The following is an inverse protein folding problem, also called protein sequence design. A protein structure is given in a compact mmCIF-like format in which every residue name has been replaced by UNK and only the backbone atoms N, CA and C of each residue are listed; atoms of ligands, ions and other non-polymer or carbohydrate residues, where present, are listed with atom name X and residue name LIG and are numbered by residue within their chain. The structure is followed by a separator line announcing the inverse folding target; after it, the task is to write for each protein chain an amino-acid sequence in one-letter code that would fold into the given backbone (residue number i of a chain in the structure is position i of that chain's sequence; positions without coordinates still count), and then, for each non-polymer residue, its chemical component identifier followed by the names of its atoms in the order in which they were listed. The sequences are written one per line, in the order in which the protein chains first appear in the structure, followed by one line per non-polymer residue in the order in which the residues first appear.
data_IF_521005240383
#
_entry.id   IF_521005240383
#
_cell.length_a   1.000
_cell.length_b   1.000
_cell.length_c   1.000
_cell.angle_alpha   90.00
_cell.angle_beta   90.00
_cell.angle_gamma   90.00
#
_symmetry.space_group_name_H-M   'P 1'
#
loop_
_entity.id
_entity.type
_entity.pdbx_description
1 polymer ?
#
# COMPACT_ATOMS: atom_id res chain seq x y z
N UNK A 1 18.71 -9.55 -14.87
CA UNK A 1 18.23 -8.37 -14.26
C UNK A 1 17.48 -9.34 -12.43
N UNK A 2 17.72 -8.46 -11.89
CA UNK A 2 17.56 -8.30 -10.25
C UNK A 2 16.44 -8.60 -9.48
N UNK A 3 15.94 -9.84 -9.67
CA UNK A 3 14.31 -9.83 -8.90
C UNK A 3 14.47 -8.82 -7.32
N UNK A 4 13.20 -7.85 -7.01
CA UNK A 4 13.47 -7.74 -5.77
C UNK A 4 13.10 -8.69 -4.87
N UNK A 5 13.84 -8.64 -3.66
CA UNK A 5 13.83 -9.72 -3.04
C UNK A 5 12.31 -8.89 -1.77
N UNK A 6 11.20 -10.09 -1.66
CA UNK A 6 9.89 -9.37 -0.92
C UNK A 6 10.31 -10.24 0.48
N UNK A 7 10.40 -10.23 1.78
CA UNK A 7 10.42 -10.52 2.85
C UNK A 7 8.81 -10.92 3.44
N UNK A 8 8.85 -11.96 4.01
CA UNK A 8 7.93 -12.38 4.64
C UNK A 8 7.70 -11.28 5.94
N UNK A 9 5.78 -10.87 6.45
CA UNK A 9 6.06 -9.83 7.12
C UNK A 9 6.66 -10.23 8.51
N UNK A 10 6.95 -11.56 9.03
CA UNK A 10 7.16 -12.02 9.74
C UNK A 10 9.20 -12.05 10.33
N UNK A 11 9.82 -11.77 8.76
CA UNK A 11 10.83 -11.24 8.81
C UNK A 11 11.32 -9.79 9.33
N UNK A 12 9.96 -9.30 8.60
CA UNK A 12 10.36 -7.30 8.60
C UNK A 12 9.80 -7.23 10.39
N UNK A 13 8.80 -7.66 10.64
CA UNK A 13 8.24 -7.80 12.26
C UNK A 13 10.14 -8.12 13.53
N UNK A 14 10.56 -9.04 13.18
CA UNK A 14 11.65 -9.20 13.73
C UNK A 14 12.57 -8.20 13.71
N UNK A 15 12.80 -7.91 12.57
CA UNK A 15 14.25 -7.58 12.19
C UNK A 15 13.86 -5.80 12.91
N UNK A 16 12.22 -5.40 12.85
CA UNK A 16 12.14 -3.86 13.71
C UNK A 16 12.28 -4.13 14.93
N UNK A 17 12.03 -5.34 15.67
CA UNK A 17 11.72 -5.98 16.89
C UNK A 17 13.24 -5.41 17.25
N UNK A 18 14.00 -5.91 16.35
CA UNK A 18 15.78 -6.00 17.07
C UNK A 18 16.34 -4.92 16.96
N UNK A 19 16.08 -3.99 15.82
CA UNK A 19 16.40 -2.73 16.06
C UNK A 19 15.95 -2.00 17.70
N UNK A 20 14.77 -2.08 17.82
CA UNK A 20 13.98 -1.81 18.78
C UNK A 20 14.72 -1.90 20.26
N UNK A 21 14.65 -3.28 19.99
CA UNK A 21 15.87 -3.94 21.57
C UNK A 21 16.87 -3.62 21.73
N UNK A 22 17.67 -3.09 20.57
CA UNK A 22 19.06 -3.05 20.60
C UNK A 22 19.58 -2.00 20.59
N UNK A 23 18.47 -0.77 20.28
CA UNK A 23 18.69 1.08 20.15
C UNK A 23 19.50 1.28 21.02
N UNK A 24 19.33 0.72 22.46
CA UNK A 24 20.48 1.53 23.53
C UNK A 24 22.00 0.91 23.38
N UNK A 25 22.49 -0.27 22.65
CA UNK A 25 23.26 -0.71 22.98
C UNK A 25 24.19 0.17 21.57
N UNK A 26 23.56 1.16 20.72
CA UNK A 26 24.53 1.39 19.75
C UNK A 26 24.08 3.62 19.89
N UNK A 27 24.90 4.58 19.45
CA UNK A 27 25.36 5.06 19.37
C UNK A 27 23.80 5.81 18.97
N UNK A 28 23.37 5.61 17.88
CA UNK A 28 21.79 6.32 17.08
C UNK A 28 21.42 5.02 16.82
N UNK A 29 19.92 5.81 16.35
CA UNK A 29 19.05 4.77 15.20
C UNK A 29 19.87 4.05 14.30
N UNK A 30 20.54 5.10 13.42
CA UNK A 30 21.47 4.70 12.01
C UNK A 30 22.08 3.63 12.47
N UNK A 31 22.36 3.64 13.24
CA UNK A 31 23.80 2.90 13.99
C UNK A 31 23.30 1.59 13.84
N UNK A 32 22.07 1.09 15.33
CA UNK A 32 21.59 -0.15 15.00
C UNK A 32 20.87 -0.77 13.91
N UNK A 33 20.44 -0.07 13.11
CA UNK A 33 19.99 0.18 11.21
C UNK A 33 21.17 -0.55 10.97
N UNK A 34 22.08 -0.07 10.84
CA UNK A 34 23.30 -0.21 10.16
C UNK A 34 23.78 -1.91 10.36
N UNK A 35 24.19 -1.77 11.77
CA UNK A 35 24.28 -2.97 12.62
C UNK A 35 23.41 -4.21 12.28
N UNK A 36 22.02 -4.24 12.19
CA UNK A 36 21.29 -5.65 12.14
C UNK A 36 20.73 -5.60 10.35
N UNK A 37 20.85 -4.74 9.39
CA UNK A 37 20.33 -4.93 8.50
C UNK A 37 20.93 -6.08 7.24
N UNK A 38 22.24 -6.11 7.66
CA UNK A 38 22.82 -7.19 6.74
C UNK A 38 22.89 -8.75 7.66
N UNK A 39 22.26 -8.77 8.81
CA UNK A 39 22.04 -9.82 9.92
C UNK A 39 21.03 -10.52 8.81
N UNK A 40 19.64 -9.30 8.38
CA UNK A 40 18.59 -9.76 8.14
C UNK A 40 18.79 -9.92 6.60
N UNK A 41 19.76 -9.68 5.96
CA UNK A 41 20.00 -9.36 4.30
C UNK A 41 19.24 -8.60 3.52
N UNK A 42 18.57 -7.30 4.12
CA UNK A 42 18.33 -6.23 4.06
C UNK A 42 19.26 -5.14 3.58
N UNK A 43 19.02 -3.62 3.05
CA UNK A 43 19.57 -2.71 2.79
C UNK A 43 19.56 -2.09 4.10
N UNK A 44 20.00 -1.12 4.73
CA UNK A 44 19.93 -0.28 5.75
C UNK A 44 18.33 0.93 5.58
N UNK A 45 18.85 1.62 4.47
CA UNK A 45 17.40 1.67 3.99
C UNK A 45 16.05 1.10 3.94
N UNK A 46 16.02 0.32 3.57
CA UNK A 46 14.72 -0.97 3.70
C UNK A 46 14.68 -0.93 4.88
N UNK A 47 15.65 -1.45 5.78
CA UNK A 47 15.00 -1.46 7.37
C UNK A 47 14.62 -0.11 7.95
N UNK A 48 15.61 1.03 7.64
CA UNK A 48 15.04 2.50 7.95
C UNK A 48 13.46 2.25 7.57
N UNK A 49 13.10 2.04 6.51
CA UNK A 49 11.66 2.45 6.13
C UNK A 49 10.71 1.16 6.86
N UNK A 50 11.43 0.44 7.48
CA UNK A 50 10.63 -0.60 8.23
C UNK A 50 9.60 -0.16 9.34
N UNK A 51 10.96 0.44 10.24
CA UNK A 51 10.87 1.53 11.41
C UNK A 51 9.83 2.31 11.51
N UNK A 52 10.38 3.18 10.70
CA UNK A 52 9.21 4.52 10.57
C UNK A 52 7.99 3.97 10.14
N UNK A 53 7.55 2.95 9.42
CA UNK A 53 6.16 2.24 9.26
C UNK A 53 5.79 2.13 10.59
N UNK A 54 6.61 1.18 11.35
CA UNK A 54 6.56 0.54 12.51
C UNK A 54 5.88 1.59 14.04
N UNK A 55 7.03 2.95 13.65
CA UNK A 55 6.18 4.14 14.38
C UNK A 55 5.09 4.84 14.10
N UNK A 56 4.87 4.73 12.82
CA UNK A 56 3.70 5.26 12.05
C UNK A 56 2.46 4.48 12.62
N UNK A 57 2.14 3.18 12.43
CA UNK A 57 1.65 2.21 13.06
C UNK A 57 1.03 2.30 14.20
N UNK A 58 2.30 2.16 15.08
CA UNK A 58 1.27 2.36 16.47
C UNK A 58 1.57 3.64 17.33
N UNK A 59 1.51 5.35 16.47
CA UNK A 59 1.20 6.12 16.80
C UNK A 59 2.21 6.89 17.45
N UNK A 60 3.81 6.24 17.73
CA UNK A 60 4.91 7.21 17.51
C UNK A 60 5.30 8.10 16.57
N UNK A 61 4.81 8.05 15.59
CA UNK A 61 5.35 8.66 14.48
C UNK A 61 4.01 9.52 13.62
N UNK A 62 3.73 10.49 13.12
CA UNK A 62 2.64 10.86 12.44
C UNK A 62 2.95 10.41 10.84
N UNK A 63 1.86 10.04 10.15
CA UNK A 63 2.11 9.74 8.97
C UNK A 63 0.89 8.78 8.95
N UNK A 64 0.52 8.18 7.42
CA UNK A 64 -0.44 7.31 7.45
C UNK A 64 0.20 5.85 7.39
N UNK A 65 -0.52 4.89 8.17
CA UNK A 65 -1.06 3.61 8.76
C UNK A 65 -0.62 3.06 7.79
N UNK A 66 -0.25 1.69 8.26
CA UNK A 66 -0.34 0.54 7.21
C UNK A 66 -1.90 0.27 6.37
N UNK A 67 -2.77 0.06 7.41
CA UNK A 67 -3.97 0.20 7.58
C UNK A 67 -5.12 0.74 6.40
N UNK A 68 -4.28 2.20 7.29
CA UNK A 68 -4.91 3.30 6.36
C UNK A 68 -4.65 3.33 4.57
N UNK A 69 -3.48 3.01 4.53
CA UNK A 69 -3.03 2.53 3.41
C UNK A 69 -3.09 1.68 2.34
N UNK A 70 -4.05 0.80 3.18
CA UNK A 70 -4.87 -0.46 2.82
C UNK A 70 -6.29 -0.20 2.42
N UNK A 71 -7.29 0.81 3.01
CA UNK A 71 -8.20 1.42 2.90
C UNK A 71 -8.07 2.12 2.04
N UNK A 72 -7.24 2.88 1.91
CA UNK A 72 -7.39 4.12 0.49
C UNK A 72 -6.91 3.15 -0.77
N UNK A 73 -6.28 2.44 -0.73
CA UNK A 73 -6.26 1.67 -2.27
C UNK A 73 -7.11 0.99 -2.53
N UNK A 74 -7.95 0.23 -1.43
CA UNK A 74 -9.63 -0.30 -1.32
C UNK A 74 -10.33 0.61 -1.80
N UNK A 75 -10.29 1.74 -1.72
CA UNK A 75 -11.44 2.97 -1.88
C UNK A 75 -11.02 3.49 -3.37
N UNK A 76 -9.85 3.44 -3.32
CA UNK A 76 -9.64 4.06 -5.17
C UNK A 76 -9.87 3.25 -6.07
N UNK A 77 -9.83 1.38 -5.80
CA UNK A 77 -10.36 0.39 -6.46
C UNK A 77 -11.84 0.30 -6.47
N UNK A 78 -12.31 1.02 -5.29
CA UNK A 78 -13.73 0.81 -5.20
C UNK A 78 -14.20 1.84 -6.55
N UNK A 79 -13.89 3.07 -6.32
CA UNK A 79 -13.91 4.12 -7.03
C UNK A 79 -13.82 3.96 -8.86
N UNK A 80 -13.06 3.76 -9.05
CA UNK A 80 -12.58 3.21 -10.22
C UNK A 80 -13.93 2.22 -10.62
N UNK A 81 -14.03 0.71 -9.76
CA UNK A 81 -15.43 -0.20 -10.40
C UNK A 81 -16.48 0.92 -10.88
N UNK A 82 -16.62 1.86 -9.85
CA UNK A 82 -18.24 2.34 -9.62
C UNK A 82 -17.97 3.22 -10.67
N UNK A 83 -17.52 3.88 -11.61
CA UNK A 83 -17.21 4.78 -12.72
C UNK A 83 -16.92 4.07 -14.15
N UNK A 84 -16.51 2.27 -13.95
CA UNK A 84 -16.14 1.95 -15.02
C UNK A 84 -18.09 1.43 -15.14
N UNK A 85 -18.44 1.05 -14.03
CA UNK A 85 -20.04 0.57 -14.18
C UNK A 85 -21.10 1.86 -14.16
N UNK A 86 -20.73 3.02 -14.22
CA UNK A 86 -21.23 3.74 -14.19
C UNK A 86 -21.04 4.60 -15.97
N UNK A 87 -19.98 4.11 -16.18
CA UNK A 87 -19.86 4.66 -18.01
C UNK A 87 -20.42 3.73 -18.84
N UNK A 88 -20.45 2.59 -18.34
CA UNK A 88 -21.62 1.02 -18.69
C UNK A 88 -22.50 1.53 -18.87
N UNK A 89 -23.28 1.68 -17.62
CA UNK A 89 -24.93 2.60 -17.57
C UNK A 89 -25.41 3.58 -18.44
N UNK A 90 -24.27 4.37 -18.70
CA UNK A 90 -24.71 5.04 -19.20
C UNK A 90 -24.72 5.07 -20.85
N UNK A 91 -23.70 4.48 -21.28
CA UNK A 91 -23.66 3.97 -22.74
C UNK A 91 -24.69 2.82 -22.96
N UNK A 92 -25.44 1.78 -22.40
CA UNK A 92 -26.29 1.01 -22.57
C UNK A 92 -27.70 2.28 -22.45
N UNK A 93 -27.92 2.78 -21.79
CA UNK A 93 -28.95 4.06 -21.66
C UNK A 93 -29.27 4.78 -23.19
N UNK A 94 -28.16 5.30 -23.49
CA UNK A 94 -27.75 5.77 -24.80
C UNK A 94 -28.40 5.23 -25.81
N UNK A 95 -27.70 3.57 -25.65
CA UNK A 95 -27.66 2.97 -26.80
C UNK A 95 -29.76 2.59 -26.97
N UNK A 96 -29.96 1.99 -25.86
CA UNK A 96 -31.49 2.40 -25.83
C UNK A 96 -32.41 3.24 -25.95
N UNK A 97 -32.35 4.34 -25.89
CA UNK A 97 -32.76 5.29 -26.54
C UNK A 97 -32.91 5.33 -27.63
N UNK A 98 -31.74 5.07 -28.37
CA UNK A 98 -31.85 5.52 -29.55
C UNK A 98 -32.60 4.02 -30.28
N UNK A 99 -32.64 3.16 -29.93
CA UNK A 99 -33.36 2.08 -30.44
C UNK A 99 -34.78 2.36 -30.35
N UNK A 100 -34.89 2.92 -29.02
CA UNK A 100 -36.55 3.52 -28.89
C UNK A 100 -37.28 4.24 -29.95
N UNK A 101 -36.05 5.59 -30.20
CA UNK A 101 -36.62 6.30 -31.09
C UNK A 101 -36.86 5.56 -32.51
N UNK A 102 -35.51 4.88 -33.01
CA UNK A 102 -36.03 4.32 -34.24
C UNK A 102 -37.20 3.52 -34.30
N UNK A 103 -37.80 2.94 -33.54
CA UNK A 103 -38.38 2.13 -33.14
C UNK A 103 -39.63 2.62 -33.42
N UNK A 104 -40.31 3.92 -33.25
CA UNK A 104 -40.88 5.19 -32.70
C UNK A 104 -41.08 5.27 -34.60
N UNK A 105 -40.07 5.77 -34.89
CA UNK A 105 -40.20 6.69 -36.48
C UNK A 105 -40.51 5.61 -37.46
N UNK A 106 -40.31 4.28 -37.41
CA UNK A 106 -40.36 2.88 -37.84
C UNK A 106 -42.48 2.84 -38.26
N UNK A 107 -42.95 3.40 -37.26
CA UNK A 107 -44.57 3.45 -37.31
C UNK A 107 -45.07 3.66 -38.89
#
# INVERSE_FOLDING_TARGET
MRKSVKFAPEVRERAVRLVLEHRSEHLSRWAAIESIAPKIGCTPQTLLSWVRQHERDTGLRSGVTTAEQERIKALEREVRELRQANEILRKASAYFALAELDRRSKS
#
